data_IF_217627537341
#
_entry.id   IF_217627537341
#
_cell.length_a   1.000
_cell.length_b   1.000
_cell.length_c   1.000
_cell.angle_alpha   90.00
_cell.angle_beta   90.00
_cell.angle_gamma   90.00
#
_symmetry.space_group_name_H-M   'P 1'
#
loop_
_entity.id
_entity.type
_entity.pdbx_description
1 polymer ?
#
# COMPACT_ATOMS: atom_id res chain seq x y z
N UNK A 1 62.59 14.70 -2.43
CA UNK A 1 61.62 13.85 -2.70
C UNK A 1 60.60 13.84 -2.04
N UNK A 2 60.38 14.63 -0.81
CA UNK A 2 59.10 14.23 0.04
C UNK A 2 57.97 15.63 -0.29
N UNK A 3 58.44 16.89 -0.96
CA UNK A 3 57.30 17.30 -1.36
C UNK A 3 56.40 17.15 -2.82
N UNK A 4 57.04 16.56 -3.35
CA UNK A 4 56.66 16.05 -4.48
C UNK A 4 55.41 14.64 -4.31
N UNK A 5 55.97 14.08 -3.40
CA UNK A 5 54.75 12.55 -3.15
C UNK A 5 53.80 13.14 -2.08
N UNK A 6 54.04 14.87 -0.98
CA UNK A 6 52.55 15.01 -1.01
C UNK A 6 51.36 15.43 -1.45
N UNK A 7 52.27 16.18 -2.53
CA UNK A 7 51.35 16.50 -3.67
C UNK A 7 50.55 15.93 -4.48
N UNK A 8 50.96 14.58 -5.08
CA UNK A 8 50.52 13.40 -5.45
C UNK A 8 49.35 13.30 -4.82
N UNK A 9 49.71 13.25 -3.13
CA UNK A 9 48.49 12.17 -2.47
C UNK A 9 47.28 13.12 -2.01
N UNK A 10 47.88 14.62 -2.03
CA UNK A 10 46.79 15.32 -1.95
C UNK A 10 45.93 15.56 -3.12
N UNK A 11 46.60 15.57 -4.32
CA UNK A 11 45.83 15.55 -5.60
C UNK A 11 44.81 14.16 -6.31
N UNK A 12 45.60 13.11 -5.19
CA UNK A 12 44.01 12.14 -5.25
C UNK A 12 43.49 11.86 -4.27
N UNK A 13 43.23 12.79 -3.36
CA UNK A 13 42.29 12.82 -2.13
C UNK A 13 41.74 13.79 -2.33
N UNK A 14 41.82 14.86 -3.23
CA UNK A 14 41.12 16.08 -3.88
C UNK A 14 39.93 15.15 -5.42
N UNK A 15 40.71 14.57 -5.79
CA UNK A 15 40.21 14.05 -7.20
C UNK A 15 39.20 13.09 -6.26
N UNK A 16 39.47 11.95 -5.38
CA UNK A 16 38.39 11.09 -4.91
C UNK A 16 36.99 12.01 -3.99
N UNK A 17 37.38 13.17 -3.16
CA UNK A 17 36.38 13.81 -2.74
C UNK A 17 35.43 14.68 -3.88
N UNK A 18 36.27 14.66 -4.60
CA UNK A 18 35.26 15.65 -6.19
C UNK A 18 34.55 14.44 -6.54
N UNK A 19 35.37 13.92 -6.95
CA UNK A 19 34.66 12.28 -7.98
C UNK A 19 33.01 12.09 -6.88
N UNK A 20 33.29 12.24 -5.25
CA UNK A 20 32.68 11.64 -4.47
C UNK A 20 31.38 12.22 -4.25
N UNK A 21 31.51 13.50 -4.30
CA UNK A 21 30.65 14.72 -3.89
C UNK A 21 29.33 14.09 -5.91
N UNK A 22 30.21 13.60 -6.80
CA UNK A 22 29.36 13.33 -7.81
C UNK A 22 28.49 12.42 -8.16
N UNK A 23 29.16 11.20 -7.35
CA UNK A 23 28.40 10.26 -7.22
C UNK A 23 27.95 10.64 -5.54
N UNK A 24 26.22 11.45 -6.53
CA UNK A 24 25.46 11.39 -4.96
C UNK A 24 24.29 9.90 -4.80
N UNK A 25 24.82 8.67 -4.75
CA UNK A 25 24.24 7.72 -4.81
C UNK A 25 22.91 7.48 -3.26
N UNK A 26 22.53 8.91 -3.49
CA UNK A 26 21.25 9.00 -2.95
C UNK A 26 20.46 8.01 -3.66
N UNK A 27 19.94 6.79 -2.81
CA UNK A 27 18.61 5.95 -3.76
C UNK A 27 17.71 6.67 -2.99
N UNK A 28 16.82 7.59 -3.74
CA UNK A 28 15.98 8.36 -2.97
C UNK A 28 14.97 7.05 -3.30
N UNK A 29 14.69 6.85 -2.06
CA UNK A 29 13.31 5.86 -1.16
C UNK A 29 12.48 6.79 -1.69
N UNK A 30 11.63 7.03 -3.10
CA UNK A 30 10.29 7.32 -3.41
C UNK A 30 9.47 6.98 -2.33
N UNK A 31 9.65 7.60 -1.03
CA UNK A 31 8.60 6.71 0.20
C UNK A 31 7.39 6.87 0.03
N UNK A 32 6.89 7.90 -1.35
CA UNK A 32 5.38 8.44 -1.45
C UNK A 32 4.88 8.16 -2.76
N UNK A 33 4.75 6.63 -3.29
CA UNK A 33 3.63 6.87 -4.02
C UNK A 33 2.70 7.58 -3.52
N UNK A 34 1.56 8.27 -4.12
CA UNK A 34 0.35 8.64 -3.81
C UNK A 34 -0.87 8.04 -3.03
N UNK A 35 -0.25 6.90 -3.12
CA UNK A 35 -1.26 5.30 -2.73
C UNK A 35 -1.51 6.03 -1.16
N UNK A 36 -3.14 5.44 -0.87
CA UNK A 36 -3.57 5.39 0.31
C UNK A 36 -4.25 4.02 0.44
N UNK A 37 -3.77 3.32 1.76
CA UNK A 37 -4.71 2.30 2.17
C UNK A 37 -5.46 2.25 3.16
N UNK A 38 -7.24 1.85 3.13
CA UNK A 38 -8.14 1.67 3.69
C UNK A 38 -7.98 0.65 4.37
N UNK A 39 -8.08 0.51 5.75
CA UNK A 39 -8.35 -0.56 6.70
C UNK A 39 -9.96 -0.31 6.84
N UNK A 40 -10.48 -1.46 6.69
CA UNK A 40 -12.21 -1.72 7.07
C UNK A 40 -12.39 -2.67 7.66
N UNK A 41 -13.66 -2.68 9.33
CA UNK A 41 -13.62 -3.40 9.66
C UNK A 41 -15.44 -3.56 9.82
N UNK A 42 -16.12 -4.71 9.52
CA UNK A 42 -17.47 -4.97 9.37
C UNK A 42 -17.78 -6.02 10.46
N UNK A 43 -18.79 -5.34 11.49
CA UNK A 43 -19.44 -6.28 12.63
C UNK A 43 -20.95 -6.84 11.66
N UNK A 44 -20.64 -8.24 11.52
CA UNK A 44 -22.13 -8.73 11.02
C UNK A 44 -23.05 -9.29 11.92
N UNK A 45 -24.02 -9.42 11.75
CA UNK A 45 -25.29 -9.94 12.65
C UNK A 45 -25.37 -10.95 13.34
N UNK A 46 -25.43 -11.80 13.93
CA UNK A 46 -25.15 -12.16 14.40
C UNK A 46 -25.37 -13.72 13.53
N UNK A 47 -24.64 -15.06 13.17
CA UNK A 47 -24.63 -16.25 13.03
C UNK A 47 -24.42 -15.42 11.35
N UNK A 48 -24.39 -14.02 10.81
CA UNK A 48 -24.27 -14.14 9.34
C UNK A 48 -23.18 -13.71 9.01
N UNK A 49 -21.63 -14.04 9.34
CA UNK A 49 -20.45 -13.99 9.37
C UNK A 49 -19.85 -14.81 7.96
N UNK A 50 -20.81 -15.94 8.10
CA UNK A 50 -20.11 -17.21 6.77
C UNK A 50 -20.61 -16.31 5.14
N UNK A 51 -21.99 -15.83 5.72
CA UNK A 51 -22.48 -14.90 4.19
C UNK A 51 -21.96 -14.09 3.83
N UNK A 52 -21.51 -12.86 4.83
CA UNK A 52 -20.45 -11.90 4.47
C UNK A 52 -19.20 -12.51 3.97
N UNK A 53 -18.61 -13.03 4.45
CA UNK A 53 -17.50 -14.04 3.70
C UNK A 53 -17.45 -14.49 2.23
N UNK A 54 -18.67 -15.21 2.30
CA UNK A 54 -19.12 -15.61 1.21
C UNK A 54 -19.01 -14.33 0.11
N UNK A 55 -20.26 -13.58 0.42
CA UNK A 55 -20.49 -12.63 -0.58
C UNK A 55 -19.03 -12.01 -1.21
N UNK A 56 -18.16 -11.81 0.09
CA UNK A 56 -16.58 -11.01 -0.21
C UNK A 56 -15.99 -12.13 -1.76
N UNK A 57 -15.51 -13.21 -1.09
CA UNK A 57 -15.26 -14.14 -1.97
C UNK A 57 -15.49 -14.50 -3.32
N UNK A 58 -17.16 -14.42 -3.43
CA UNK A 58 -17.71 -15.05 -4.27
C UNK A 58 -18.45 -13.72 -5.44
N UNK A 59 -18.24 -12.12 -4.99
CA UNK A 59 -18.53 -11.56 -5.01
C UNK A 59 -17.93 -9.72 -5.29
N UNK A 60 -17.54 -9.80 -4.31
CA UNK A 60 -17.71 -8.11 -3.55
C UNK A 60 -16.06 -8.01 -4.50
N UNK A 61 -15.11 -8.76 -3.73
CA UNK A 61 -13.94 -8.59 -4.66
C UNK A 61 -13.32 -8.00 -6.21
N UNK A 62 -14.10 -9.09 -6.57
CA UNK A 62 -13.98 -8.88 -8.01
C UNK A 62 -14.60 -7.61 -8.52
N UNK A 63 -15.51 -6.46 -7.71
CA UNK A 63 -16.31 -5.68 -8.06
C UNK A 63 -15.48 -4.36 -7.72
N UNK A 64 -14.70 -4.34 -6.67
CA UNK A 64 -13.77 -3.77 -5.84
C UNK A 64 -12.30 -3.76 -7.11
N UNK A 65 -12.29 -4.90 -7.90
CA UNK A 65 -10.95 -4.64 -8.82
C UNK A 65 -11.61 -3.92 -10.20
N UNK A 66 -12.93 -3.97 -10.21
CA UNK A 66 -13.84 -3.54 -11.51
C UNK A 66 -13.64 -1.88 -11.79
N UNK A 67 -14.02 -1.76 -10.00
CA UNK A 67 -13.64 0.01 -9.65
C UNK A 67 -12.40 0.79 -9.37
N UNK A 68 -11.21 -0.38 -9.79
CA UNK A 68 -10.00 0.30 -9.25
C UNK A 68 -9.40 0.33 -7.93
N UNK A 69 -10.06 -0.81 -6.96
CA UNK A 69 -9.52 -0.92 -5.83
C UNK A 69 -8.55 -2.34 -6.10
N UNK A 70 -7.45 -1.82 -5.51
CA UNK A 70 -6.74 -3.03 -4.94
C UNK A 70 -6.85 -3.87 -3.81
N UNK A 71 -6.98 -5.48 -3.39
CA UNK A 71 -7.48 -6.11 -2.29
C UNK A 71 -6.00 -6.62 -2.60
N UNK A 72 -5.63 -6.11 -0.74
CA UNK A 72 -4.59 -6.15 -0.17
C UNK A 72 -4.47 -7.42 1.27
N UNK A 73 -5.66 -7.63 1.55
CA UNK A 73 -5.86 -8.45 2.58
C UNK A 73 -7.19 -8.94 3.55
N UNK A 74 -7.46 -9.83 3.82
CA UNK A 74 -8.58 -9.83 4.54
C UNK A 74 -8.37 -11.28 5.67
N UNK A 75 -9.00 -11.05 6.99
CA UNK A 75 -8.76 -11.41 8.23
C UNK A 75 -10.13 -11.01 8.95
N UNK A 76 -10.22 -12.83 9.80
CA UNK A 76 -10.65 -12.47 10.79
C UNK A 76 -10.01 -12.89 12.27
N UNK A 77 -10.88 -12.07 13.11
CA UNK A 77 -10.06 -12.40 14.46
C UNK A 77 -10.43 -13.84 15.10
N UNK A 78 -9.49 -14.27 16.10
CA UNK A 78 -9.31 -15.57 16.08
C UNK A 78 -9.80 -15.32 17.69
N UNK A 79 -9.84 -14.03 18.67
CA UNK A 79 -10.43 -14.32 19.77
C UNK A 79 -12.07 -14.14 19.97
N UNK A 80 -12.71 -14.69 20.89
CA UNK A 80 -14.14 -14.02 21.29
C UNK A 80 -13.90 -12.61 22.00
N UNK A 81 -14.87 -12.06 21.78
CA UNK A 81 -16.07 -12.55 20.80
C UNK A 81 -16.15 -12.03 19.27
N UNK A 82 -14.87 -11.23 18.98
CA UNK A 82 -14.75 -10.84 17.42
C UNK A 82 -14.88 -11.47 16.48
N UNK A 83 -14.10 -12.72 16.67
CA UNK A 83 -14.39 -13.97 15.94
C UNK A 83 -15.55 -14.65 15.16
N UNK A 84 -16.12 -13.91 16.14
CA UNK A 84 -17.81 -14.69 15.72
C UNK A 84 -18.46 -13.69 14.54
N UNK A 85 -18.22 -12.34 14.84
CA UNK A 85 -18.88 -11.54 13.87
C UNK A 85 -18.27 -10.38 13.17
N UNK A 86 -16.46 -10.55 12.94
CA UNK A 86 -15.67 -9.62 12.32
C UNK A 86 -15.11 -9.95 11.36
N UNK A 87 -14.97 -8.90 10.49
CA UNK A 87 -14.41 -8.97 9.11
C UNK A 87 -13.35 -7.80 9.11
N UNK A 88 -12.04 -7.94 8.79
CA UNK A 88 -11.17 -6.69 8.72
C UNK A 88 -10.62 -7.34 7.46
N UNK A 89 -10.47 -5.60 6.68
CA UNK A 89 -9.76 -6.09 5.22
C UNK A 89 -9.17 -4.70 5.20
N UNK A 90 -8.44 -4.55 3.72
CA UNK A 90 -7.50 -4.04 3.65
C UNK A 90 -7.28 -3.87 2.26
N UNK A 91 -7.70 -2.40 1.67
CA UNK A 91 -7.49 -1.92 -0.06
C UNK A 91 -6.60 -1.08 0.13
N UNK A 92 -5.76 -1.50 -1.13
CA UNK A 92 -4.76 0.10 -1.76
C UNK A 92 -5.73 0.90 -2.67
N UNK A 93 -5.47 2.24 -2.38
CA UNK A 93 -6.12 3.10 -3.71
C UNK A 93 -4.48 3.96 -4.32
N UNK A 94 -4.85 4.60 -5.49
CA UNK A 94 -3.66 5.39 -6.06
C UNK A 94 -3.64 6.58 -5.46
N UNK A 95 -5.01 7.15 -4.88
CA UNK A 95 -5.00 8.77 -4.37
C UNK A 95 -6.49 8.56 -3.19
N UNK A 96 -6.23 9.35 -2.22
CA UNK A 96 -7.77 9.65 -1.92
C UNK A 96 -8.59 9.83 -2.40
N UNK A 97 -8.59 10.69 -3.32
CA UNK A 97 -9.17 11.41 -4.38
C UNK A 97 -10.06 9.91 -5.22
N UNK A 98 -8.81 9.42 -5.86
CA UNK A 98 -9.11 8.05 -6.48
C UNK A 98 -9.95 6.70 -5.62
N UNK A 99 -9.95 6.49 -4.51
CA UNK A 99 -10.79 6.61 -3.62
C UNK A 99 -11.98 6.59 -3.34
N UNK A 100 -12.03 7.85 -3.70
CA UNK A 100 -13.57 8.26 -3.73
C UNK A 100 -14.35 8.42 -5.08
N UNK A 101 -13.99 8.31 -5.50
CA UNK A 101 -14.42 7.95 -6.83
C UNK A 101 -14.79 6.62 -6.91
N UNK A 102 -13.79 5.52 -6.77
CA UNK A 102 -14.04 4.27 -6.73
C UNK A 102 -14.92 3.58 -5.71
N UNK A 103 -15.40 4.01 -4.67
CA UNK A 103 -16.36 3.91 -4.16
C UNK A 103 -17.60 4.41 -4.65
N UNK A 104 -17.78 5.63 -5.40
CA UNK A 104 -19.05 5.90 -5.74
C UNK A 104 -19.18 5.25 -6.70
N UNK A 105 -18.37 5.20 -7.87
CA UNK A 105 -18.74 3.91 -9.13
C UNK A 105 -18.98 2.81 -8.16
N UNK A 106 -18.60 2.09 -7.28
CA UNK A 106 -18.78 0.36 -6.59
C UNK A 106 -19.83 0.83 -6.63
N UNK A 107 -20.52 1.48 -5.67
CA UNK A 107 -22.09 1.88 -5.30
C UNK A 107 -22.87 2.28 -6.12
N UNK A 108 -22.87 2.60 -7.21
CA UNK A 108 -23.61 3.09 -8.27
C UNK A 108 -23.64 1.36 -9.09
N UNK A 109 -22.57 0.48 -9.31
CA UNK A 109 -23.28 -0.62 -9.89
C UNK A 109 -24.22 -1.41 -9.48
N UNK A 110 -25.35 -1.42 -10.94
CA UNK A 110 -26.14 -2.76 -10.40
C UNK A 110 -25.72 -4.10 -9.63
N UNK A 111 -24.72 -4.80 -9.90
CA UNK A 111 -24.37 -5.70 -9.62
C UNK A 111 -24.25 -5.91 -8.24
N UNK A 112 -23.51 -4.54 -8.01
CA UNK A 112 -23.20 -4.74 -6.76
C UNK A 112 -24.90 -5.22 -5.45
N UNK A 113 -26.29 -4.41 -6.40
CA UNK A 113 -27.17 -5.01 -5.26
C UNK A 113 -27.76 -5.88 -5.71
N UNK A 114 -26.90 -6.72 -6.30
CA UNK A 114 -27.30 -8.20 -6.89
C UNK A 114 -27.08 -9.07 -5.38
#
# INVERSE_FOLDING_TARGET
MTVRLAAVIMAVFISGFLSGRNFDFTISAHAQSNKVFELRTYTAAEGKLPNLLARFRDHTMTLFEKHGMTNVGYWVPQDLPNSENTLIYLLEHSSRQAAQESWADFRADAEWSR
#
